data_IF_363509584137
#
_entry.id   IF_363509584137
#
_cell.length_a   1.000
_cell.length_b   1.000
_cell.length_c   1.000
_cell.angle_alpha   90.00
_cell.angle_beta   90.00
_cell.angle_gamma   90.00
#
_symmetry.space_group_name_H-M   'P 1'
#
loop_
_entity.id
_entity.type
_entity.pdbx_description
1 polymer ?
#
# COMPACT_ATOMS: atom_id res chain seq x y z
N UNK A 1 -8.28 13.82 -28.74
CA UNK A 1 -10.03 13.81 -28.78
C UNK A 1 -9.91 14.56 -27.75
N UNK A 2 -11.70 14.94 -26.94
CA UNK A 2 -12.21 16.19 -25.72
C UNK A 2 -11.82 14.83 -24.73
N UNK A 3 -11.32 15.77 -23.90
CA UNK A 3 -10.70 14.83 -22.22
C UNK A 3 -11.88 14.28 -21.67
N UNK A 4 -13.40 14.70 -22.11
CA UNK A 4 -14.53 14.20 -21.57
C UNK A 4 -14.93 12.65 -22.38
N UNK A 5 -14.30 12.64 -23.49
CA UNK A 5 -14.70 11.42 -24.36
C UNK A 5 -13.47 10.26 -23.43
N UNK A 6 -12.44 10.59 -23.30
CA UNK A 6 -11.17 9.60 -22.88
C UNK A 6 -11.53 9.35 -21.64
N UNK A 7 -11.77 10.04 -20.45
CA UNK A 7 -12.63 9.96 -18.91
C UNK A 7 -13.80 8.40 -19.27
N UNK A 8 -15.02 8.80 -20.45
CA UNK A 8 -16.10 8.03 -20.52
C UNK A 8 -15.66 7.00 -21.17
N UNK A 9 -14.73 6.68 -22.18
CA UNK A 9 -14.67 5.12 -22.48
C UNK A 9 -13.44 4.66 -21.71
N UNK A 10 -12.59 5.60 -20.70
CA UNK A 10 -12.34 4.71 -19.87
C UNK A 10 -12.77 4.01 -18.64
N UNK A 11 -13.63 4.98 -18.12
CA UNK A 11 -15.09 4.26 -17.31
C UNK A 11 -15.42 2.77 -17.73
N UNK A 12 -16.13 3.40 -19.05
CA UNK A 12 -16.99 2.41 -19.46
C UNK A 12 -16.51 1.05 -19.64
N UNK A 13 -15.19 1.02 -20.50
CA UNK A 13 -14.08 -0.01 -20.99
C UNK A 13 -14.04 -0.34 -19.56
N UNK A 14 -13.20 -0.33 -18.66
CA UNK A 14 -12.79 -0.48 -17.24
C UNK A 14 -13.64 -1.55 -16.72
N UNK A 15 -14.77 -0.90 -15.97
CA UNK A 15 -15.93 -1.39 -15.88
C UNK A 15 -16.64 -2.33 -16.38
N UNK A 16 -16.87 -2.34 -17.45
CA UNK A 16 -17.28 -2.77 -18.17
C UNK A 16 -17.06 -4.43 -18.39
N UNK A 17 -15.42 -4.14 -18.92
CA UNK A 17 -15.12 -5.27 -18.43
C UNK A 17 -14.71 -6.27 -17.32
N UNK A 18 -14.32 -5.28 -16.39
CA UNK A 18 -14.35 -5.79 -14.99
C UNK A 18 -15.74 -6.62 -14.30
N UNK A 19 -16.82 -6.15 -14.99
CA UNK A 19 -18.05 -6.85 -14.54
C UNK A 19 -18.39 -8.51 -15.37
N UNK A 20 -17.74 -8.30 -16.88
CA UNK A 20 -17.37 -9.52 -17.77
C UNK A 20 -16.58 -10.69 -17.10
N UNK A 21 -15.60 -10.14 -16.70
CA UNK A 21 -14.47 -11.19 -16.22
C UNK A 21 -14.50 -11.43 -14.61
N UNK A 22 -15.05 -10.56 -14.12
CA UNK A 22 -15.34 -10.52 -12.15
C UNK A 22 -16.61 -11.79 -12.30
N UNK A 23 -17.85 -11.41 -13.43
CA UNK A 23 -18.82 -12.14 -12.94
C UNK A 23 -18.27 -13.92 -13.55
N UNK A 24 -17.56 -13.86 -14.64
CA UNK A 24 -16.91 -15.46 -15.24
C UNK A 24 -16.35 -15.50 -14.38
N UNK A 25 -15.25 -14.81 -13.42
CA UNK A 25 -14.06 -15.93 -12.56
C UNK A 25 -15.45 -16.11 -11.31
N UNK A 26 -16.33 -15.59 -10.83
CA UNK A 26 -17.20 -15.78 -9.53
C UNK A 26 -17.65 -17.16 -10.18
N UNK A 27 -18.33 -17.33 -11.67
CA UNK A 27 -19.01 -18.57 -11.95
C UNK A 27 -18.28 -19.24 -12.09
N UNK A 28 -16.97 -19.60 -12.73
CA UNK A 28 -15.88 -20.66 -12.07
C UNK A 28 -15.49 -21.05 -10.62
N UNK A 29 -15.94 -20.14 -10.15
CA UNK A 29 -15.57 -20.17 -8.16
C UNK A 29 -14.12 -19.81 -7.61
N UNK A 30 -13.83 -18.79 -9.04
CA UNK A 30 -12.59 -18.63 -8.71
C UNK A 30 -12.70 -16.72 -7.99
N UNK A 31 -11.81 -15.99 -7.22
CA UNK A 31 -12.18 -14.76 -6.58
C UNK A 31 -12.50 -13.72 -7.69
N UNK A 32 -13.34 -12.94 -7.63
CA UNK A 32 -13.57 -11.88 -8.64
C UNK A 32 -12.43 -10.80 -8.88
N UNK A 33 -11.80 -10.87 -8.24
CA UNK A 33 -10.14 -10.19 -8.28
C UNK A 33 -9.78 -10.75 -9.47
N UNK A 34 -9.70 -11.68 -9.51
CA UNK A 34 -8.71 -12.08 -11.16
C UNK A 34 -9.58 -11.80 -11.95
N UNK A 35 -10.91 -11.91 -12.15
CA UNK A 35 -11.15 -11.08 -13.38
C UNK A 35 -11.04 -9.69 -13.90
N UNK A 36 -10.96 -9.27 -12.22
CA UNK A 36 -10.48 -7.68 -12.38
C UNK A 36 -9.49 -7.64 -13.06
N UNK A 37 -8.02 -7.92 -12.39
CA UNK A 37 -6.83 -8.39 -13.27
C UNK A 37 -6.58 -8.57 -14.67
N UNK A 38 -7.65 -9.49 -14.96
CA UNK A 38 -7.49 -9.79 -16.57
C UNK A 38 -8.29 -8.87 -17.40
N UNK A 39 -9.18 -8.02 -16.83
CA UNK A 39 -9.69 -7.00 -17.44
C UNK A 39 -8.96 -5.70 -17.31
N UNK A 40 -8.48 -5.61 -16.67
CA UNK A 40 -6.80 -4.19 -16.25
C UNK A 40 -5.96 -4.74 -17.85
N UNK A 41 -5.72 -5.85 -17.99
CA UNK A 41 -4.50 -6.45 -18.74
C UNK A 41 -5.41 -6.24 -20.17
N UNK A 42 -6.50 -6.44 -20.52
CA UNK A 42 -6.98 -6.18 -21.75
C UNK A 42 -7.14 -5.47 -22.14
N UNK A 43 -7.27 -4.06 -21.13
CA UNK A 43 -6.89 -2.82 -21.92
C UNK A 43 -6.04 -2.19 -21.18
N UNK A 44 -5.22 -2.55 -21.33
CA UNK A 44 -3.20 -2.09 -20.88
C UNK A 44 -3.29 -2.21 -22.21
N UNK A 45 -1.41 -1.39 -22.30
CA UNK A 45 -0.77 -0.61 -22.87
C UNK A 45 -0.33 -2.39 -23.80
N UNK A 46 0.01 -3.42 -22.93
CA UNK A 46 0.50 -4.59 -23.80
C UNK A 46 -0.52 -5.38 -24.71
N UNK A 47 -1.86 -4.95 -24.48
CA UNK A 47 -2.33 -5.76 -25.52
C UNK A 47 -3.15 -5.06 -26.49
N UNK A 48 -3.15 -5.51 -27.90
CA UNK A 48 -3.83 -4.41 -29.12
C UNK A 48 -5.34 -4.39 -29.05
N UNK A 49 -5.71 -3.27 -29.08
CA UNK A 49 -7.10 -2.91 -29.05
C UNK A 49 -7.48 -1.63 -28.44
N UNK A 50 -8.14 -1.05 -27.42
CA UNK A 50 -8.46 0.18 -26.50
C UNK A 50 -7.73 -0.08 -25.52
N UNK A 51 -7.22 1.23 -25.62
CA UNK A 51 -5.78 0.83 -24.76
C UNK A 51 -6.78 2.42 -23.65
N UNK A 52 -7.08 1.78 -22.65
CA UNK A 52 -7.44 3.07 -21.19
C UNK A 52 -6.64 3.70 -21.13
N UNK A 53 -6.67 5.18 -20.67
CA UNK A 53 -5.69 6.10 -20.18
C UNK A 53 -4.72 6.04 -18.77
N UNK A 54 -3.49 5.75 -19.01
CA UNK A 54 -2.66 5.31 -17.64
C UNK A 54 -2.81 5.78 -16.79
N UNK A 55 -3.10 7.64 -16.84
CA UNK A 55 -3.05 8.19 -15.72
C UNK A 55 -4.48 8.71 -15.21
N UNK A 56 -5.14 8.49 -16.14
CA UNK A 56 -6.65 8.44 -15.63
C UNK A 56 -7.11 7.38 -14.46
N UNK A 57 -6.54 5.96 -15.13
CA UNK A 57 -6.70 4.39 -14.03
C UNK A 57 -6.23 4.76 -12.87
N UNK A 58 -4.71 5.09 -12.88
CA UNK A 58 -4.09 5.56 -11.52
C UNK A 58 -4.90 6.72 -10.38
N UNK A 59 -5.65 7.30 -11.17
CA UNK A 59 -5.96 8.57 -10.16
C UNK A 59 -7.20 7.68 -9.95
N UNK A 60 -7.98 6.97 -10.43
CA UNK A 60 -9.19 5.69 -9.79
C UNK A 60 -8.65 5.11 -9.00
N UNK A 61 -7.31 4.28 -9.52
CA UNK A 61 -6.98 3.45 -8.45
C UNK A 61 -6.72 4.30 -7.19
N UNK A 62 -5.85 4.81 -6.73
CA UNK A 62 -5.57 5.63 -5.79
C UNK A 62 -7.25 6.27 -5.14
N UNK A 63 -8.11 6.78 -5.90
CA UNK A 63 -9.23 7.24 -5.07
C UNK A 63 -10.26 5.71 -4.34
N UNK A 64 -9.49 4.52 -5.25
CA UNK A 64 -10.16 3.24 -4.66
C UNK A 64 -9.76 2.56 -3.95
N UNK A 65 -8.52 2.76 -3.45
CA UNK A 65 -7.58 2.37 -2.92
C UNK A 65 -8.05 3.58 -1.00
N UNK A 66 -8.05 4.33 -1.26
CA UNK A 66 -8.29 5.62 -0.50
C UNK A 66 -10.09 5.04 0.06
N UNK A 67 -10.85 5.09 -0.69
CA UNK A 67 -12.26 4.40 -0.12
C UNK A 67 -12.19 3.29 0.85
N UNK A 68 -11.00 2.27 -0.06
CA UNK A 68 -11.35 0.76 0.67
C UNK A 68 -10.69 1.00 1.99
N UNK A 69 -9.08 1.36 2.13
CA UNK A 69 -8.94 2.06 3.56
C UNK A 69 -9.50 2.58 4.60
N UNK A 70 -10.40 3.72 4.00
CA UNK A 70 -11.45 4.54 4.92
C UNK A 70 -12.28 3.48 5.52
N UNK A 71 -12.66 2.37 4.51
CA UNK A 71 -13.95 1.44 5.21
C UNK A 71 -13.76 0.48 6.03
N UNK A 72 -12.36 -0.02 6.02
CA UNK A 72 -11.66 -1.05 6.78
C UNK A 72 -11.26 -0.54 8.09
N UNK A 73 -10.98 0.79 8.20
CA UNK A 73 -10.91 1.83 8.75
C UNK A 73 -11.93 2.17 10.24
N UNK A 74 -13.33 2.17 9.51
CA UNK A 74 -14.47 2.28 10.04
C UNK A 74 -14.77 0.80 10.67
N UNK A 75 -13.91 -0.16 10.69
CA UNK A 75 -14.66 -1.83 11.38
C UNK A 75 -13.71 -2.03 12.01
N UNK A 76 -12.46 -1.46 11.97
CA UNK A 76 -11.20 -2.06 12.88
C UNK A 76 -11.17 -1.19 13.77
N UNK A 77 -11.45 -1.55 14.67
CA UNK A 77 -11.08 -0.16 16.12
C UNK A 77 -9.39 -1.14 16.96
N UNK A 78 -8.83 0.33 17.35
CA UNK A 78 -7.04 0.52 17.90
C UNK A 78 -7.22 -0.84 18.99
N UNK A 79 -8.67 -1.17 19.35
CA UNK A 79 -8.33 -2.16 21.14
C UNK A 79 -8.70 -3.45 20.47
N UNK A 80 -8.97 -3.99 18.89
CA UNK A 80 -9.17 -4.92 18.04
C UNK A 80 -7.12 -5.34 18.15
N UNK A 81 -6.31 -3.77 17.49
CA UNK A 81 -5.67 -4.16 17.43
C UNK A 81 -4.23 -4.79 18.58
N UNK A 82 -4.65 -4.10 19.68
CA UNK A 82 -4.14 -4.61 21.09
C UNK A 82 -4.05 -6.03 21.42
N UNK A 83 -5.58 -6.58 20.80
CA UNK A 83 -5.81 -7.99 21.67
C UNK A 83 -5.16 -8.61 21.11
N UNK A 84 -4.71 -8.29 19.57
CA UNK A 84 -3.88 -9.27 18.96
C UNK A 84 -2.08 -8.60 18.25
N UNK A 85 -2.10 -7.48 19.64
CA UNK A 85 -0.49 -7.29 19.32
C UNK A 85 0.29 -8.55 19.52
N UNK A 86 -0.11 -9.52 20.57
CA UNK A 86 1.37 -10.52 20.81
C UNK A 86 1.01 -11.44 20.33
N UNK A 87 0.57 -11.57 18.87
CA UNK A 87 0.56 -12.18 17.43
C UNK A 87 1.03 -11.48 16.23
N UNK A 88 0.47 -10.67 16.19
CA UNK A 88 0.48 -9.58 14.86
C UNK A 88 1.96 -9.68 14.86
N UNK A 89 2.58 -8.86 15.75
CA UNK A 89 3.71 -8.12 15.99
C UNK A 89 4.88 -8.86 15.89
N UNK A 90 4.85 -10.00 16.44
CA UNK A 90 6.14 -11.09 16.54
C UNK A 90 6.10 -11.90 14.86
N UNK A 91 4.74 -12.46 14.33
CA UNK A 91 4.51 -12.49 13.10
C UNK A 91 4.88 -11.93 12.16
N UNK A 92 5.10 -10.69 11.80
CA UNK A 92 4.95 -9.48 10.82
C UNK A 92 6.59 -9.71 10.48
N UNK A 93 6.88 -9.40 11.89
CA UNK A 93 8.44 -8.96 12.06
C UNK A 93 9.53 -10.48 11.21
N UNK A 94 8.57 -11.49 11.98
CA UNK A 94 9.36 -12.62 11.72
C UNK A 94 9.14 -12.61 10.23
N UNK A 95 7.80 -12.97 9.55
CA UNK A 95 7.64 -12.95 8.27
C UNK A 95 8.55 -11.68 7.15
N UNK A 96 8.54 -10.38 7.44
CA UNK A 96 9.66 -9.54 6.86
C UNK A 96 11.06 -10.22 6.85
N UNK A 97 11.85 -10.48 8.28
CA UNK A 97 13.19 -11.33 8.07
C UNK A 97 13.30 -12.15 7.44
N UNK A 98 12.47 -13.28 7.57
CA UNK A 98 12.73 -14.35 6.61
C UNK A 98 12.49 -14.02 5.23
N UNK A 99 11.65 -13.25 4.53
CA UNK A 99 11.23 -12.87 3.16
C UNK A 99 12.29 -12.38 2.86
N UNK A 100 12.75 -11.16 3.45
CA UNK A 100 13.93 -10.28 3.10
C UNK A 100 15.22 -10.61 2.92
N UNK A 101 15.48 -11.74 3.58
CA UNK A 101 16.57 -12.93 3.93
C UNK A 101 16.79 -13.49 2.48
N UNK A 102 15.68 -14.14 2.24
CA UNK A 102 15.26 -14.68 0.88
C UNK A 102 15.12 -14.08 -0.63
N UNK A 103 14.63 -13.04 -0.30
CA UNK A 103 14.83 -12.02 -1.62
C UNK A 103 16.37 -11.57 -1.41
N UNK A 104 17.40 -11.34 -0.35
CA UNK A 104 18.49 -10.85 -0.58
C UNK A 104 19.49 -11.87 -1.32
N UNK A 105 18.83 -12.77 -0.57
CA UNK A 105 19.91 -14.16 -1.46
C UNK A 105 19.76 -14.88 -2.98
N UNK A 106 18.38 -14.27 -3.06
CA UNK A 106 18.09 -14.76 -4.71
C UNK A 106 18.35 -13.17 -5.55
N UNK A 107 18.46 -11.61 -5.16
CA UNK A 107 19.24 -10.73 -5.62
C UNK A 107 20.84 -11.32 -5.73
N UNK A 108 20.82 -11.24 -4.73
CA UNK A 108 22.53 -11.72 -4.51
C UNK A 108 23.09 -12.37 -5.90
N UNK A 109 22.58 -13.73 -5.71
CA UNK A 109 23.14 -14.70 -7.42
C UNK A 109 22.63 -13.36 -8.36
N UNK A 110 21.93 -12.98 -8.41
CA UNK A 110 21.92 -11.97 -9.94
C UNK A 110 23.06 -10.58 -9.95
N UNK A 111 24.47 -10.70 -9.08
CA UNK A 111 24.75 -9.45 -8.62
C UNK A 111 24.20 -8.52 -8.68
N UNK A 112 23.03 -8.41 -7.90
CA UNK A 112 22.74 -6.86 -7.46
C UNK A 112 23.51 -6.57 -6.28
N UNK A 113 23.78 -5.12 -6.39
CA UNK A 113 24.45 -4.51 -4.87
C UNK A 113 24.17 -4.56 -4.11
N UNK A 114 24.52 -4.60 -2.92
CA UNK A 114 23.76 -5.05 -1.33
C UNK A 114 22.81 -4.11 -1.11
N UNK A 115 22.72 -2.85 -1.21
CA UNK A 115 21.22 -2.35 -1.03
C UNK A 115 20.27 -2.65 -1.82
N UNK A 116 20.43 -2.48 -3.52
CA UNK A 116 19.46 -3.57 -4.35
C UNK A 116 18.96 -4.38 -3.83
N UNK A 117 19.48 -5.80 -3.18
CA UNK A 117 19.47 -6.93 -2.39
C UNK A 117 17.98 -6.79 -1.46
N UNK A 118 18.83 -5.87 -0.86
CA UNK A 118 18.55 -5.55 0.29
C UNK A 118 16.75 -5.01 0.09
N UNK A 119 16.34 -4.19 -0.48
CA UNK A 119 15.10 -3.42 -1.19
C UNK A 119 14.56 -4.29 -1.94
N UNK A 120 15.22 -5.40 -2.89
CA UNK A 120 14.51 -6.42 -3.29
C UNK A 120 13.84 -7.50 -2.49
N UNK A 121 14.47 -7.91 -1.43
CA UNK A 121 14.04 -8.49 -0.34
C UNK A 121 12.67 -7.85 0.33
N UNK A 122 13.01 -6.53 0.71
CA UNK A 122 11.52 -6.10 1.26
C UNK A 122 10.84 -5.64 0.57
N UNK A 123 10.87 -5.47 -0.83
CA UNK A 123 9.66 -5.54 -1.73
C UNK A 123 8.93 -6.58 -1.64
N UNK A 124 10.25 -8.04 -1.79
CA UNK A 124 9.08 -9.26 -2.11
C UNK A 124 7.89 -9.53 -0.30
N UNK A 125 8.70 -9.16 0.80
CA UNK A 125 8.24 -8.94 1.93
C UNK A 125 6.50 -8.63 1.95
N UNK A 126 6.11 -7.30 1.49
CA UNK A 126 5.04 -6.29 1.14
C UNK A 126 3.95 -7.61 0.96
N UNK A 127 2.74 -8.23 1.96
CA UNK A 127 1.61 -8.61 1.30
C UNK A 127 0.63 -7.41 0.73
N UNK A 128 -0.47 -7.76 0.14
CA UNK A 128 -1.28 -6.60 -0.52
C UNK A 128 -2.10 -7.01 0.32
N UNK A 129 -1.81 -5.64 1.42
CA UNK A 129 -3.42 -5.63 1.94
C UNK A 129 -4.67 -5.05 1.33
N UNK A 130 -4.81 -4.76 0.18
CA UNK A 130 -6.12 -4.84 -0.66
C UNK A 130 -6.97 -5.96 -0.89
N UNK A 131 -5.65 -6.63 -1.39
CA UNK A 131 -6.29 -8.33 -1.72
C UNK A 131 -6.71 -9.25 -0.54
N UNK A 132 -6.30 -9.31 0.62
CA UNK A 132 -6.18 -10.28 1.80
C UNK A 132 -7.51 -9.90 2.56
N UNK A 133 -8.01 -8.16 2.63
CA UNK A 133 -8.57 -7.57 3.30
C UNK A 133 -10.45 -8.25 1.99
N UNK A 134 -10.28 -8.04 0.96
CA UNK A 134 -11.55 -8.16 0.05
C UNK A 134 -11.64 -9.88 0.19
N UNK A 135 -10.49 -10.69 0.36
CA UNK A 135 -10.60 -11.82 0.36
C UNK A 135 -11.58 -12.40 1.70
N UNK A 136 -11.30 -11.46 3.01
CA UNK A 136 -11.41 -11.77 4.16
C UNK A 136 -13.02 -11.52 4.17
N UNK A 137 -13.34 -10.21 3.63
CA UNK A 137 -14.78 -9.33 3.10
C UNK A 137 -15.75 -10.58 2.75
N UNK A 138 -15.07 -10.85 1.81
CA UNK A 138 -15.75 -11.90 0.90
C UNK A 138 -16.50 -13.05 1.37
N UNK A 139 -15.55 -13.81 2.36
CA UNK A 139 -15.76 -14.88 3.36
C UNK A 139 -16.65 -14.37 4.72
N UNK A 140 -16.51 -13.38 4.81
CA UNK A 140 -17.16 -12.90 6.14
C UNK A 140 -16.13 -13.13 7.39
N UNK A 141 -14.94 -13.01 7.32
CA UNK A 141 -14.17 -13.75 8.29
C UNK A 141 -13.46 -12.60 9.02
N UNK A 142 -13.93 -11.17 8.25
CA UNK A 142 -13.23 -9.84 8.90
C UNK A 142 -13.59 -9.84 10.51
N UNK A 143 -14.52 -9.77 10.85
CA UNK A 143 -14.78 -10.06 12.49
C UNK A 143 -14.56 -10.86 12.98
N UNK A 144 -13.85 -12.18 12.93
CA UNK A 144 -14.15 -13.43 13.15
C UNK A 144 -12.14 -12.85 13.63
N UNK A 145 -12.05 -13.98 14.72
CA UNK A 145 -10.47 -13.71 15.55
C UNK A 145 -9.75 -13.35 14.96
N UNK A 146 -9.60 -14.83 13.74
CA UNK A 146 -8.37 -15.03 12.76
C UNK A 146 -8.26 -13.60 11.93
N UNK A 147 -9.51 -13.14 11.09
CA UNK A 147 -9.35 -11.96 10.74
C UNK A 147 -9.15 -10.96 10.97
N UNK A 148 -9.30 -10.15 12.73
CA UNK A 148 -8.34 -9.43 13.65
C UNK A 148 -7.03 -9.65 13.32
N UNK A 149 -6.76 -10.83 13.58
CA UNK A 149 -5.48 -11.04 13.55
C UNK A 149 -4.54 -10.73 12.41
N UNK A 150 -4.96 -11.33 11.25
CA UNK A 150 -4.86 -10.88 9.65
C UNK A 150 -4.36 -9.89 9.14
N UNK A 151 -5.67 -8.70 9.61
CA UNK A 151 -5.07 -7.22 9.92
C UNK A 151 -4.51 -6.31 10.64
N UNK A 152 -4.47 -7.03 11.46
CA UNK A 152 -3.27 -6.28 12.50
C UNK A 152 -2.08 -6.78 12.07
N UNK A 153 -2.02 -7.65 11.41
CA UNK A 153 -0.79 -8.08 10.80
C UNK A 153 -0.19 -7.56 10.26
N UNK A 154 -1.09 -7.04 8.72
CA UNK A 154 -1.07 -6.07 7.56
C UNK A 154 -0.32 -4.21 8.19
N UNK A 155 -1.22 -4.23 9.26
CA UNK A 155 -0.91 -3.15 10.05
C UNK A 155 0.13 -2.68 10.29
N UNK A 156 0.73 -3.63 10.72
CA UNK A 156 2.27 -3.59 11.37
C UNK A 156 3.12 -3.76 10.31
N UNK A 157 3.14 -4.88 9.39
CA UNK A 157 3.86 -4.58 8.11
C UNK A 157 3.95 -3.50 7.19
N UNK A 158 2.88 -2.68 7.09
CA UNK A 158 2.67 -1.66 6.62
C UNK A 158 3.44 -0.39 7.26
N UNK A 159 3.20 -0.20 8.75
CA UNK A 159 4.11 0.51 9.42
C UNK A 159 5.63 -0.30 9.82
N UNK A 160 5.69 -0.90 9.29
CA UNK A 160 7.03 -1.43 9.25
C UNK A 160 8.23 -0.84 7.92
N UNK A 161 6.99 -1.12 6.99
CA UNK A 161 7.59 -0.74 5.41
C UNK A 161 7.84 0.54 5.50
N UNK A 162 6.76 1.89 5.68
CA UNK A 162 6.76 3.07 6.21
C UNK A 162 8.02 3.78 6.53
N UNK A 163 8.22 2.90 7.87
CA UNK A 163 9.47 2.91 8.30
C UNK A 163 11.06 3.11 7.72
N UNK A 164 10.94 1.77 6.67
CA UNK A 164 11.86 1.44 5.72
C UNK A 164 11.87 2.02 4.61
N UNK A 165 10.64 2.75 4.11
CA UNK A 165 11.13 3.74 2.99
C UNK A 165 11.46 5.33 3.46
N UNK A 166 11.37 6.24 4.47
CA UNK A 166 11.91 6.75 5.67
C UNK A 166 13.22 6.72 5.57
N UNK A 167 13.79 5.07 5.68
CA UNK A 167 14.66 4.82 6.49
C UNK A 167 15.92 4.99 5.28
N UNK A 168 15.40 4.16 4.04
CA UNK A 168 15.89 3.76 3.24
C UNK A 168 16.91 5.00 2.11
N UNK A 169 16.85 5.90 2.31
CA UNK A 169 17.92 7.02 1.49
C UNK A 169 18.64 7.50 2.32
N UNK A 170 18.78 7.43 3.81
CA UNK A 170 19.88 7.49 4.74
C UNK A 170 20.42 6.12 4.63
N UNK A 171 20.39 5.33 4.24
CA UNK A 171 21.02 4.29 4.24
C UNK A 171 21.96 4.39 3.13
N UNK A 172 20.80 4.71 1.82
CA UNK A 172 21.48 4.72 0.50
C UNK A 172 22.62 5.86 0.34
N UNK A 173 22.41 6.70 1.58
CA UNK A 173 23.08 7.80 1.15
C UNK A 173 24.91 7.16 2.11
N UNK A 174 24.62 6.46 2.90
CA UNK A 174 25.69 5.73 3.97
C UNK A 174 26.95 4.89 2.56
N UNK A 175 26.03 4.04 2.27
CA UNK A 175 26.40 2.36 1.67
C UNK A 175 26.51 3.00 0.22
N UNK A 176 26.25 4.11 -0.54
CA UNK A 176 25.90 4.34 -1.71
C UNK A 176 27.61 4.20 -2.73
N UNK A 177 27.90 4.35 -3.53
CA UNK A 177 28.97 4.04 -4.20
C UNK A 177 29.43 5.40 -4.81
N UNK A 178 28.70 6.67 -4.33
CA UNK A 178 28.66 8.05 -4.58
C UNK A 178 29.09 8.63 -3.00
N UNK A 179 29.86 7.68 -2.10
CA UNK A 179 30.58 8.34 -0.76
C UNK A 179 31.41 9.40 -0.96
N UNK A 180 31.57 9.47 -2.28
CA UNK A 180 33.13 10.73 -2.49
C UNK A 180 32.40 12.28 -1.85
N UNK A 181 31.39 12.02 -1.66
CA UNK A 181 30.99 13.55 -1.55
C UNK A 181 29.94 13.91 -0.12
N UNK A 182 29.99 13.28 0.55
CA UNK A 182 29.92 12.61 2.04
C UNK A 182 30.66 12.37 3.12
N UNK A 183 32.05 13.11 2.75
CA UNK A 183 32.96 13.33 4.21
C UNK A 183 32.26 14.07 5.25
N UNK A 184 32.19 12.99 6.48
CA UNK A 184 31.95 12.97 7.76
C UNK A 184 30.49 13.09 7.74
N UNK A 185 29.80 12.43 8.04
CA UNK A 185 28.68 11.92 8.99
C UNK A 185 28.62 11.50 9.77
N UNK A 186 28.85 12.57 11.22
CA UNK A 186 28.89 11.62 12.94
C UNK A 186 27.82 10.82 12.91
N UNK A 187 27.75 9.76 14.32
CA UNK A 187 26.91 9.36 14.41
C UNK A 187 25.98 10.37 14.78
N UNK A 188 26.15 11.83 14.83
CA UNK A 188 25.01 12.55 15.63
C UNK A 188 24.62 13.05 14.59
N UNK A 189 24.99 12.62 13.62
CA UNK A 189 24.39 13.43 12.46
C UNK A 189 23.35 12.87 11.56
N UNK A 190 23.43 11.42 11.89
CA UNK A 190 22.78 10.44 11.30
C UNK A 190 21.36 10.50 12.25
N UNK A 191 21.55 10.90 13.50
CA UNK A 191 20.53 10.59 14.59
C UNK A 191 19.32 11.69 14.30
N UNK A 192 20.17 13.13 14.14
CA UNK A 192 19.87 14.38 13.55
C UNK A 192 19.00 14.25 12.21
N UNK A 193 19.72 13.83 10.83
CA UNK A 193 18.93 13.45 9.89
C UNK A 193 17.45 12.72 10.12
N UNK A 194 18.01 11.67 10.80
CA UNK A 194 16.70 10.83 11.06
C UNK A 194 15.32 11.11 11.71
N UNK A 195 15.95 12.14 12.93
CA UNK A 195 15.34 12.95 13.61
C UNK A 195 14.31 14.16 12.83
N UNK A 196 15.26 14.60 12.15
CA UNK A 196 14.27 15.45 11.04
C UNK A 196 13.33 14.82 9.98
N UNK A 197 14.02 13.84 9.55
CA UNK A 197 12.94 13.14 8.39
C UNK A 197 12.20 12.54 8.92
N UNK A 198 11.49 11.97 10.53
CA UNK A 198 10.68 11.48 11.25
C UNK A 198 9.70 12.83 11.67
N UNK A 199 10.31 14.28 12.09
CA UNK A 199 9.78 15.17 12.38
C UNK A 199 8.86 15.94 11.04
N UNK A 200 9.48 15.79 10.37
CA UNK A 200 8.73 15.74 8.82
C UNK A 200 8.20 15.73 8.23
N UNK A 201 7.88 14.17 8.63
CA UNK A 201 6.52 13.14 8.07
C UNK A 201 5.33 12.94 9.41
N UNK A 202 6.02 13.04 10.65
CA UNK A 202 4.99 13.45 11.71
C UNK A 202 4.48 14.76 11.53
N UNK A 203 4.83 15.76 11.07
CA UNK A 203 4.24 17.59 10.55
C UNK A 203 3.69 17.04 9.92
N UNK A 204 3.40 16.79 8.38
CA UNK A 204 2.64 16.57 7.39
C UNK A 204 1.94 15.45 7.91
N UNK A 205 1.93 14.57 8.45
CA UNK A 205 0.65 13.48 8.82
C UNK A 205 -0.34 14.03 10.09
N UNK A 206 0.85 15.26 10.67
CA UNK A 206 -0.44 16.17 12.17
C UNK A 206 -1.31 16.76 10.95
N UNK A 207 -0.43 17.91 10.53
CA UNK A 207 -1.50 18.76 9.26
C UNK A 207 -2.24 17.98 8.58
N UNK A 208 -2.29 16.85 7.70
CA UNK A 208 -3.07 16.19 7.02
C UNK A 208 -4.51 15.73 8.25
N UNK A 209 -4.11 15.52 9.15
CA UNK A 209 -5.03 14.99 10.33
C UNK A 209 -5.59 15.71 11.13
N UNK A 210 -5.42 17.20 11.54
CA UNK A 210 -5.81 18.59 11.46
C UNK A 210 -6.55 19.16 10.57
N UNK A 211 -6.34 19.09 8.99
CA UNK A 211 -6.53 19.87 7.89
C UNK A 211 -8.47 19.11 7.77
N UNK A 212 -7.99 17.36 7.44
CA UNK A 212 -9.14 16.67 7.67
C UNK A 212 -10.34 16.71 8.59
N UNK A 213 -9.67 16.68 10.00
CA UNK A 213 -10.54 17.20 10.86
C UNK A 213 -11.91 18.53 11.15
N UNK A 214 -10.64 19.48 10.93
CA UNK A 214 -11.77 20.76 10.87
C UNK A 214 -12.26 20.87 9.59
N UNK A 215 -12.02 19.79 8.53
CA UNK A 215 -12.56 20.27 6.98
C UNK A 215 -14.21 19.78 7.45
N UNK A 216 -13.85 18.28 7.64
CA UNK A 216 -15.20 17.43 8.58
C UNK A 216 -16.20 17.94 9.40
N UNK A 217 -15.36 18.69 10.85
CA UNK A 217 -16.07 18.95 11.62
C UNK A 217 -16.74 20.78 11.09
N UNK A 218 -16.24 20.93 10.07
CA UNK A 218 -16.65 22.25 9.15
C UNK A 218 -18.23 21.83 8.30
N UNK A 219 -17.88 20.97 7.70
CA UNK A 219 -19.04 20.35 6.89
C UNK A 219 -20.43 19.27 7.44
N UNK A 220 -19.81 19.51 8.82
CA UNK A 220 -21.01 18.44 9.75
C UNK A 220 -21.62 19.43 10.80
N UNK A 221 -20.88 20.85 10.84
CA UNK A 221 -21.52 21.86 11.59
C UNK A 221 -22.70 22.42 10.31
N UNK A 222 -22.57 22.68 9.41
CA UNK A 222 -23.68 23.01 8.41
C UNK A 222 -24.71 22.38 8.12
N UNK A 223 -24.80 20.77 8.32
CA UNK A 223 -25.59 19.47 7.92
C UNK A 223 -26.85 19.42 9.41
N UNK A 224 -26.38 20.16 10.40
CA UNK A 224 -27.31 19.77 11.47
C UNK A 224 -27.81 21.35 12.52
N UNK A 225 -27.13 22.05 11.23
CA UNK A 225 -28.01 24.00 11.66
C UNK A 225 -28.17 24.22 10.35
N UNK A 226 -28.61 23.61 8.93
CA UNK A 226 -28.78 24.31 8.27
C UNK A 226 -30.95 23.59 7.97
#
# INVERSE_FOLDING_TARGET
MPHDVTLIATLAGGFGLALIFGLAASYLKMPPLLGYLIAGVMIGPATPGFVADIGLSQQLAEIGVMLLMFGVGLHFSFDDLMAVKKIAVPGALLQIIVVTALGFMVASYWDLSTIGAIVFGLSLSVASTVVLLRVLESKGLLETANGQIAVGWLVVEDLVMVLALVLLPVLAGIYGDNAATTQQASSSDLLSMIGLTLAKVAKEWLARAVYFGCHCYRNWGCLLFG
#
